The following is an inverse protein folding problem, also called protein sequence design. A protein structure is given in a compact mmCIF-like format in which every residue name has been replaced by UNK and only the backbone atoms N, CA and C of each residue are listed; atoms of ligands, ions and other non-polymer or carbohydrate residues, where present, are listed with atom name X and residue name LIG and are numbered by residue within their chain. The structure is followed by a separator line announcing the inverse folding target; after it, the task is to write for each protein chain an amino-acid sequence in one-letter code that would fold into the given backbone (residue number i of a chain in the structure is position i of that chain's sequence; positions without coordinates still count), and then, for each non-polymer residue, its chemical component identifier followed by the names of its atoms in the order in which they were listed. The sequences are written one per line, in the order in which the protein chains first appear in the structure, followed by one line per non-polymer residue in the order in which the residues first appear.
data_IF_542066699135
#
_entry.id   IF_542066699135
#
_cell.length_a   1.000
_cell.length_b   1.000
_cell.length_c   1.000
_cell.angle_alpha   90.00
_cell.angle_beta   90.00
_cell.angle_gamma   90.00
#
_symmetry.space_group_name_H-M   'P 1'
#
loop_
_entity.id
_entity.type
_entity.pdbx_description
1 polymer ?
#
# COMPACT_ATOMS: atom_id res chain seq x y z
N UNK A 1 0.06 20.73 -11.47
CA UNK A 1 1.47 20.13 -10.80
C UNK A 1 2.27 18.75 -11.26
N UNK A 2 2.84 18.46 -11.79
CA UNK A 2 3.12 17.31 -12.13
C UNK A 2 3.21 16.29 -11.11
N UNK A 3 2.79 15.28 -11.47
CA UNK A 3 3.08 14.30 -9.97
C UNK A 3 4.42 13.76 -9.64
N UNK A 4 4.46 13.94 -8.25
CA UNK A 4 5.38 13.66 -7.75
C UNK A 4 5.41 12.08 -7.01
N UNK A 5 6.27 10.46 -8.02
CA UNK A 5 5.84 9.46 -7.70
C UNK A 5 6.20 8.86 -6.64
N UNK A 6 6.14 8.32 -5.79
CA UNK A 6 6.45 7.68 -4.60
C UNK A 6 6.88 6.39 -5.05
N UNK A 7 8.28 6.28 -4.26
CA UNK A 7 9.06 5.22 -4.56
C UNK A 7 8.05 3.84 -4.58
N UNK A 8 7.94 2.95 -5.67
CA UNK A 8 7.53 1.75 -5.22
C UNK A 8 8.02 0.33 -4.46
N UNK A 9 7.05 -0.12 -3.36
CA UNK A 9 7.76 -1.58 -2.54
C UNK A 9 6.67 -2.51 -2.78
N UNK A 10 7.55 -3.43 -3.63
CA UNK A 10 6.37 -4.76 -3.53
C UNK A 10 6.21 -5.24 -2.10
N UNK A 11 4.83 -6.29 -2.18
CA UNK A 11 4.45 -6.27 -0.70
C UNK A 11 5.16 -8.09 -0.54
N UNK A 12 6.28 -8.46 -1.64
CA UNK A 12 7.21 -9.76 -1.90
C UNK A 12 8.47 -8.09 -1.63
N UNK A 13 9.77 -9.10 -2.28
CA UNK A 13 11.07 -8.37 -2.38
C UNK A 13 10.68 -7.62 -3.80
N UNK A 14 11.67 -9.24 -4.85
CA UNK A 14 11.85 -8.31 -6.16
C UNK A 14 10.73 -8.33 -6.43
N UNK A 15 10.42 -7.06 -7.52
CA UNK A 15 9.16 -6.70 -8.37
C UNK A 15 8.68 -8.34 -9.15
N UNK A 16 10.09 -7.82 -10.23
CA UNK A 16 9.80 -8.83 -11.18
C UNK A 16 9.64 -10.78 -10.38
N UNK A 17 9.67 -10.92 -9.48
CA UNK A 17 8.94 -12.18 -8.92
C UNK A 17 7.33 -12.00 -8.47
N UNK A 18 6.86 -11.14 -8.37
CA UNK A 18 5.75 -11.39 -8.03
C UNK A 18 4.35 -11.93 -9.22
N UNK A 19 4.78 -12.16 -10.44
CA UNK A 19 4.25 -12.70 -11.03
C UNK A 19 4.60 -13.93 -11.10
N UNK A 20 5.71 -14.30 -10.53
CA UNK A 20 5.87 -16.18 -10.31
C UNK A 20 5.22 -16.69 -9.21
N UNK A 21 5.33 -15.68 -8.08
CA UNK A 21 4.56 -15.60 -6.84
C UNK A 21 3.41 -15.90 -6.67
N UNK A 22 2.81 -15.04 -7.70
CA UNK A 22 1.27 -15.38 -7.89
C UNK A 22 0.83 -16.45 -8.31
N UNK A 23 1.81 -17.23 -9.27
CA UNK A 23 1.23 -17.91 -9.63
C UNK A 23 2.01 -19.67 -8.85
N UNK A 24 2.08 -19.48 -7.89
CA UNK A 24 2.66 -20.26 -6.87
C UNK A 24 4.16 -20.72 -6.37
N UNK A 25 5.23 -19.90 -7.21
CA UNK A 25 6.66 -19.64 -6.63
C UNK A 25 6.37 -19.48 -5.07
N UNK A 26 7.09 -20.15 -4.23
CA UNK A 26 7.54 -19.78 -3.22
C UNK A 26 8.32 -18.02 -2.57
N UNK A 27 8.07 -17.52 -2.22
CA UNK A 27 8.03 -15.77 -1.73
C UNK A 27 10.22 -15.56 -1.49
N UNK A 28 9.93 -17.30 -0.53
CA UNK A 28 11.77 -17.01 -0.18
C UNK A 28 12.28 -17.68 -1.04
N UNK A 29 12.23 -17.69 -2.47
CA UNK A 29 12.77 -18.29 -3.16
C UNK A 29 13.78 -16.88 -4.01
N UNK A 30 13.60 -16.13 -3.61
CA UNK A 30 14.35 -14.71 -3.88
C UNK A 30 15.66 -14.35 -3.06
N UNK A 31 16.56 -14.38 -3.08
CA UNK A 31 18.18 -14.76 -2.32
C UNK A 31 18.04 -13.40 -1.18
N UNK A 32 16.99 -12.03 -2.05
CA UNK A 32 17.36 -11.11 -1.00
C UNK A 32 16.22 -10.86 -0.03
N UNK A 33 15.29 -11.73 -0.07
CA UNK A 33 13.89 -11.38 0.86
C UNK A 33 13.96 -10.67 2.08
N UNK A 34 15.28 -11.26 2.76
CA UNK A 34 15.69 -10.77 4.08
C UNK A 34 15.79 -9.96 4.24
N UNK A 35 16.62 -8.87 3.27
CA UNK A 35 17.48 -7.64 2.79
C UNK A 35 16.14 -6.91 2.95
N UNK A 36 15.79 -6.99 1.79
CA UNK A 36 14.58 -6.53 1.28
C UNK A 36 13.75 -6.32 2.27
N UNK A 37 13.08 -6.61 3.06
CA UNK A 37 11.43 -7.29 3.98
C UNK A 37 12.32 -6.95 4.90
N UNK A 38 13.50 -6.92 6.10
CA UNK A 38 13.73 -7.22 7.08
C UNK A 38 13.15 -8.65 7.64
N UNK A 39 12.47 -9.07 7.20
CA UNK A 39 12.13 -10.77 8.40
C UNK A 39 13.58 -11.73 7.92
N UNK A 40 13.30 -12.38 8.95
CA UNK A 40 14.68 -13.00 9.50
C UNK A 40 13.88 -14.74 9.43
N UNK A 41 12.97 -15.27 9.93
CA UNK A 41 11.87 -16.22 9.83
C UNK A 41 11.61 -16.49 8.32
N UNK A 42 11.66 -17.38 7.70
CA UNK A 42 11.06 -18.10 6.40
C UNK A 42 9.78 -18.25 6.30
N UNK A 43 9.00 -18.68 7.40
CA UNK A 43 7.97 -19.25 7.83
C UNK A 43 7.02 -18.04 8.08
N UNK A 44 7.56 -16.99 8.71
CA UNK A 44 6.82 -15.53 8.84
C UNK A 44 6.58 -14.96 7.92
N UNK A 45 7.64 -14.78 7.11
CA UNK A 45 7.79 -14.46 5.94
C UNK A 45 6.85 -14.81 4.81
N UNK A 46 6.88 -15.82 4.51
CA UNK A 46 5.91 -17.18 3.71
C UNK A 46 4.33 -16.73 3.64
N UNK A 47 4.18 -16.42 5.57
CA UNK A 47 2.79 -16.19 5.76
C UNK A 47 2.44 -14.75 5.28
N UNK A 48 3.38 -13.66 6.07
CA UNK A 48 2.78 -12.67 5.95
C UNK A 48 2.70 -11.46 4.42
N UNK A 49 4.11 -12.20 3.64
CA UNK A 49 3.82 -11.84 2.52
C UNK A 49 3.04 -11.48 1.75
N UNK A 50 1.77 -11.84 1.95
CA UNK A 50 0.97 -12.29 1.11
C UNK A 50 -0.24 -11.26 1.71
N UNK A 51 -0.02 -10.57 2.81
CA UNK A 51 -0.74 -10.00 3.59
C UNK A 51 -0.71 -8.72 4.19
N UNK A 52 0.83 -8.21 3.99
CA UNK A 52 1.15 -6.79 4.13
C UNK A 52 1.07 -5.66 3.11
N UNK A 53 0.53 -5.95 2.25
CA UNK A 53 0.31 -4.91 1.19
C UNK A 53 0.05 -3.18 1.45
N UNK A 54 -0.68 -3.02 2.63
CA UNK A 54 -1.01 -1.88 3.68
C UNK A 54 0.56 -1.34 4.10
N UNK A 55 1.11 -2.32 4.25
CA UNK A 55 2.50 -2.11 5.02
C UNK A 55 3.64 -2.02 3.94
N UNK A 56 3.78 -2.42 2.60
CA UNK A 56 4.27 -2.21 1.58
C UNK A 56 3.51 -0.64 0.64
N UNK A 57 2.46 -0.73 1.15
CA UNK A 57 2.06 0.73 0.70
C UNK A 57 2.53 1.96 2.01
N UNK A 58 2.48 1.75 2.94
CA UNK A 58 3.02 2.98 4.04
C UNK A 58 4.43 2.87 3.96
N UNK A 59 5.59 1.59 3.44
CA UNK A 59 6.95 1.52 3.36
C UNK A 59 6.91 3.18 2.05
N UNK A 60 6.58 2.35 1.18
CA UNK A 60 6.60 3.71 -0.07
C UNK A 60 6.34 5.37 0.40
N UNK A 61 5.55 5.89 1.34
CA UNK A 61 5.35 6.73 1.88
C UNK A 61 6.22 6.96 2.71
N UNK A 62 7.11 6.48 3.84
CA UNK A 62 7.80 7.06 4.47
C UNK A 62 9.05 7.01 3.39
N UNK A 63 9.49 5.85 2.33
CA UNK A 63 10.99 6.19 2.13
C UNK A 63 10.34 7.29 1.02
N UNK A 64 9.27 7.91 0.35
CA UNK A 64 9.05 9.19 -0.11
C UNK A 64 9.41 10.46 1.14
N UNK A 65 8.79 10.45 1.95
CA UNK A 65 9.26 11.46 2.77
C UNK A 65 10.86 11.03 3.30
N UNK A 66 11.66 10.31 3.38
CA UNK A 66 13.00 10.19 3.18
C UNK A 66 14.03 10.76 2.21
N UNK A 67 13.19 10.78 0.94
CA UNK A 67 13.85 11.64 -0.39
C UNK A 67 13.26 13.00 -0.52
N UNK A 68 12.49 13.51 0.81
CA UNK A 68 12.31 14.59 0.24
C UNK A 68 13.04 15.09 1.65
N UNK A 69 13.89 14.51 2.66
CA UNK A 69 14.30 15.29 3.53
C UNK A 69 13.88 15.03 5.07
N UNK A 70 13.29 14.40 5.25
CA UNK A 70 12.13 13.87 6.51
C UNK A 70 13.29 12.83 6.42
N UNK A 71 13.81 12.37 8.13
CA UNK A 71 14.46 11.36 8.56
C UNK A 71 13.83 10.46 9.55
N UNK A 72 12.96 9.61 8.64
CA UNK A 72 12.87 8.72 9.50
C UNK A 72 13.51 7.40 9.88
N UNK A 73 13.53 7.48 10.98
CA UNK A 73 14.63 6.48 11.91
C UNK A 73 14.74 5.34 10.99
N UNK A 74 16.02 4.87 10.59
CA UNK A 74 16.23 4.13 9.52
C UNK A 74 15.38 2.25 10.15
N UNK A 75 15.44 2.15 11.62
CA UNK A 75 15.26 0.69 12.06
C UNK A 75 13.79 0.52 11.82
N UNK A 76 13.04 1.52 11.71
CA UNK A 76 11.36 1.55 11.81
C UNK A 76 10.62 1.66 10.19
N UNK A 77 11.76 1.51 9.39
CA UNK A 77 11.56 1.63 7.77
C UNK A 77 10.98 0.44 6.90
N UNK A 78 12.06 -0.61 7.72
CA UNK A 78 11.76 -2.26 6.83
C UNK A 78 10.32 -2.26 7.02
N UNK A 79 10.00 -3.46 6.22
CA UNK A 79 8.39 -4.16 6.30
C UNK A 79 8.55 -4.75 7.57
N UNK A 80 9.40 -5.61 7.64
CA UNK A 80 9.61 -6.26 9.06
C UNK A 80 9.41 -5.51 10.00
N UNK A 81 10.20 -4.45 10.84
CA UNK A 81 9.70 -3.32 11.19
C UNK A 81 8.42 -2.37 11.37
N UNK A 82 7.65 -2.17 10.26
CA UNK A 82 6.08 -1.48 10.40
C UNK A 82 5.56 -2.70 10.82
N UNK A 83 5.53 -3.78 10.08
CA UNK A 83 4.56 -5.37 10.68
C UNK A 83 4.52 -6.00 11.99
N UNK A 84 5.79 -5.48 12.83
CA UNK A 84 6.02 -5.79 14.02
C UNK A 84 5.01 -4.39 14.79
N UNK A 85 5.29 -3.49 14.44
CA UNK A 85 4.28 -2.50 15.29
C UNK A 85 3.29 -2.58 15.21
N UNK A 86 2.65 -3.05 14.26
CA UNK A 86 1.05 -3.45 13.06
C UNK A 86 0.74 -4.31 14.18
N UNK A 87 1.09 -5.56 14.32
CA UNK A 87 0.92 -6.46 15.18
C UNK A 87 0.91 -6.52 16.36
N UNK A 88 1.65 -5.53 16.89
CA UNK A 88 1.22 -5.05 18.66
C UNK A 88 0.25 -4.45 18.97
N UNK A 89 -0.21 -3.72 18.07
CA UNK A 89 -1.25 -2.60 18.20
C UNK A 89 -3.11 -3.27 17.47
N UNK A 90 -2.48 -4.93 17.30
CA UNK A 90 -3.99 -5.92 16.58
C UNK A 90 -4.50 -4.95 15.54
N UNK A 91 -3.34 -4.21 14.88
CA UNK A 91 -4.01 -3.79 13.46
C UNK A 91 -3.96 -5.47 12.12
N UNK A 92 -3.20 -6.42 12.41
CA UNK A 92 -3.56 -7.69 12.05
C UNK A 92 -4.02 -8.57 12.99
N UNK A 93 -5.26 -9.38 13.22
CA UNK A 93 -5.31 -10.08 14.02
C UNK A 93 -5.58 -11.87 13.00
N UNK A 94 -4.91 -13.05 13.30
CA UNK A 94 -4.13 -14.14 12.86
C UNK A 94 -6.17 -14.86 13.43
N UNK A 95 -6.24 -15.41 13.00
CA UNK A 95 -7.62 -16.62 12.93
C UNK A 95 -6.85 -17.97 13.54
N UNK A 96 -7.85 -18.64 13.61
CA UNK A 96 -7.83 -20.63 14.07
C UNK A 96 -7.59 -21.23 12.92
N UNK A 97 -8.28 -20.25 11.57
CA UNK A 97 -8.24 -21.25 10.56
C UNK A 97 -6.89 -20.95 9.79
N UNK A 98 -6.16 -19.82 9.99
CA UNK A 98 -5.12 -19.28 9.04
C UNK A 98 -5.43 -18.30 8.13
N UNK A 99 -6.69 -18.05 8.06
CA UNK A 99 -6.83 -16.69 7.61
C UNK A 99 -6.47 -15.28 8.43
N UNK A 100 -6.38 -14.03 8.07
CA UNK A 100 -6.14 -12.99 8.99
C UNK A 100 -7.11 -11.98 9.20
N UNK A 101 -7.58 -11.45 9.96
CA UNK A 101 -8.22 -10.20 9.65
C UNK A 101 -7.57 -9.02 9.39
N UNK A 102 -7.22 -8.70 7.98
CA UNK A 102 -6.44 -7.91 7.42
C UNK A 102 -6.03 -6.30 8.37
N UNK A 103 -5.35 -5.77 7.12
CA UNK A 103 -4.82 -4.42 8.25
C UNK A 103 -6.24 -3.35 8.92
N UNK A 104 -6.28 -3.32 10.05
CA UNK A 104 -7.28 -2.69 10.60
C UNK A 104 -7.05 -1.26 10.94
N UNK A 105 -8.04 -0.15 10.29
CA UNK A 105 -7.09 0.72 9.81
C UNK A 105 -7.25 1.85 10.93
N UNK A 106 -8.16 2.00 12.48
CA UNK A 106 -8.05 2.31 13.03
C UNK A 106 -7.00 2.63 14.12
N UNK A 107 -6.06 1.27 14.36
CA UNK A 107 -5.43 1.12 15.43
C UNK A 107 -3.78 0.89 14.50
N UNK A 108 -4.22 0.70 13.24
CA UNK A 108 -2.83 1.48 12.40
C UNK A 108 -2.28 2.72 12.15
N UNK A 109 -3.87 3.65 12.04
CA UNK A 109 -3.85 5.06 11.72
C UNK A 109 -2.98 5.56 13.40
N UNK A 110 -3.59 5.33 14.32
CA UNK A 110 -3.58 5.53 15.87
C UNK A 110 -1.74 5.54 16.02
N UNK A 111 -1.35 4.26 15.49
CA UNK A 111 0.43 3.72 15.40
C UNK A 111 1.18 4.54 14.94
N UNK A 112 0.78 5.03 13.41
CA UNK A 112 1.22 5.69 12.63
C UNK A 112 1.40 7.31 13.08
N UNK A 113 0.29 7.55 13.89
CA UNK A 113 0.18 8.99 14.24
C UNK A 113 1.67 8.96 15.50
N UNK A 114 1.23 8.07 16.07
CA UNK A 114 2.14 8.33 17.76
C UNK A 114 3.97 7.83 17.50
N UNK A 115 3.62 6.81 16.32
CA UNK A 115 5.33 6.36 16.26
C UNK A 115 6.09 6.73 15.43
N UNK A 116 5.52 7.35 14.03
CA UNK A 116 5.32 8.11 12.87
C UNK A 116 5.30 9.12 12.75
N UNK A 117 4.97 10.15 13.70
CA UNK A 117 4.67 11.46 13.73
C UNK A 117 3.63 12.28 12.38
N UNK A 118 3.09 11.10 11.76
CA UNK A 118 2.39 11.28 10.39
C UNK A 118 0.80 11.07 10.65
N UNK A 119 0.39 12.67 10.53
CA UNK A 119 -1.19 12.31 10.84
C UNK A 119 -1.61 11.85 9.34
N UNK A 120 -2.76 11.13 10.21
CA UNK A 120 -3.94 10.60 9.24
C UNK A 120 -5.28 10.04 9.78
N UNK A 121 -5.89 9.82 8.67
CA UNK A 121 -7.20 9.48 8.63
C UNK A 121 -7.57 8.11 8.41
N UNK A 122 -8.71 7.79 9.35
CA UNK A 122 -9.86 6.56 8.24
C UNK A 122 -10.80 7.19 7.87
N UNK A 123 -11.09 6.73 6.44
CA UNK A 123 -12.17 7.24 5.56
C UNK A 123 -12.59 5.90 5.31
N UNK A 124 -14.09 5.89 5.76
CA UNK A 124 -14.70 4.15 5.70
C UNK A 124 -16.31 4.91 4.24
N UNK A 125 -15.91 6.22 3.47
CA UNK A 125 -16.82 6.72 3.08
C UNK A 125 -16.03 7.24 1.46
N UNK A 126 -15.17 7.13 1.26
CA UNK A 126 -14.38 7.75 0.21
C UNK A 126 -15.24 7.08 -1.59
N UNK A 127 -15.89 8.60 -1.76
CA UNK A 127 -16.16 8.91 -2.96
C UNK A 127 -15.01 9.03 -3.70
N UNK A 128 -15.66 9.00 -4.95
CA UNK A 128 -14.81 9.34 -6.38
C UNK A 128 -14.52 11.09 -5.90
N UNK A 129 -15.36 11.71 -6.01
CA UNK A 129 -14.71 13.23 -5.77
C UNK A 129 -14.24 13.33 -4.42
N UNK A 130 -14.02 12.65 -3.33
CA UNK A 130 -13.67 12.89 -2.24
C UNK A 130 -11.89 12.37 -2.61
N UNK A 131 -12.13 11.20 -3.06
CA UNK A 131 -10.37 10.84 -3.56
C UNK A 131 -10.19 11.60 -4.51
N UNK A 132 -10.27 12.30 -5.98
CA UNK A 132 -9.95 12.97 -6.39
C UNK A 132 -9.25 14.65 -5.66
N UNK A 133 -10.40 15.04 -4.49
CA UNK A 133 -9.97 15.98 -3.73
C UNK A 133 -8.52 16.13 -3.28
N UNK A 134 -8.99 14.67 -2.45
CA UNK A 134 -7.50 14.60 -1.30
C UNK A 134 -6.18 14.50 -2.74
N UNK A 135 -6.41 13.81 -3.86
CA UNK A 135 -4.82 13.67 -4.35
C UNK A 135 -4.91 15.41 -4.73
N UNK A 136 -5.68 15.79 -5.16
CA UNK A 136 -5.21 17.11 -6.02
C UNK A 136 -4.89 18.49 -4.84
N UNK A 137 -4.94 18.00 -3.43
CA UNK A 137 -4.53 18.73 -2.33
C UNK A 137 -2.84 18.01 -1.86
N UNK A 138 -2.82 16.97 -2.71
CA UNK A 138 -1.61 16.17 -2.10
C UNK A 138 -1.65 15.56 -1.02
N UNK A 139 -2.49 15.00 -0.36
CA UNK A 139 -2.76 14.08 0.32
C UNK A 139 -3.01 12.64 -0.37
N UNK A 140 -2.29 11.75 -0.09
CA UNK A 140 -2.35 10.60 -0.40
C UNK A 140 -3.57 9.59 0.39
N UNK A 141 -3.50 8.77 -0.66
CA UNK A 141 -4.89 8.01 -0.03
C UNK A 141 -4.35 6.37 0.21
N UNK A 142 -4.18 5.69 0.73
CA UNK A 142 -3.90 4.30 0.81
C UNK A 142 -5.78 3.15 0.45
N UNK A 143 -5.39 3.39 -0.41
CA UNK A 143 -7.26 2.90 -1.07
C UNK A 143 -7.49 1.58 -0.72
N UNK A 144 -8.70 0.74 -0.20
CA UNK A 144 -8.83 -0.35 -0.73
C UNK A 144 -9.62 -0.86 -2.00
N UNK A 145 -9.24 -1.87 -2.63
CA UNK A 145 -9.40 -2.00 -4.15
C UNK A 145 -9.54 -3.86 -4.21
N UNK A 146 -10.64 -4.27 -4.83
CA UNK A 146 -10.16 -5.54 -5.42
C UNK A 146 -8.64 -5.90 -5.79
N UNK A 147 -7.91 -7.45 -5.55
CA UNK A 147 -7.19 -7.46 -5.98
C UNK A 147 -6.90 -7.77 -7.25
N UNK A 148 -8.03 -7.73 -8.09
CA UNK A 148 -8.33 -8.10 -9.35
C UNK A 148 -7.72 -6.72 -10.53
N UNK A 149 -7.25 -5.50 -9.55
CA UNK A 149 -7.20 -4.08 -10.19
C UNK A 149 -5.44 -4.45 -10.82
N UNK A 150 -5.00 -6.09 -10.85
CA UNK A 150 -3.81 -6.27 -11.66
C UNK A 150 -3.55 -6.52 -12.75
N UNK A 151 -4.98 -6.70 -13.22
CA UNK A 151 -5.52 -7.12 -13.97
C UNK A 151 -5.89 -5.59 -15.05
N UNK A 152 -5.39 -4.96 -16.49
CA UNK A 152 -4.98 -4.21 -17.05
C UNK A 152 -6.38 -3.83 -17.61
N UNK A 153 -7.41 -4.60 -18.20
CA UNK A 153 -9.08 -4.86 -18.50
C UNK A 153 -9.49 -3.98 -17.31
N UNK A 154 -9.22 -2.19 -16.80
CA UNK A 154 -10.14 -1.67 -16.64
C UNK A 154 -11.52 -2.07 -16.69
N UNK A 155 -11.97 -2.25 -15.82
CA UNK A 155 -13.26 -2.23 -15.42
C UNK A 155 -13.82 -3.26 -14.20
N UNK A 156 -14.02 -3.00 -12.94
CA UNK A 156 -14.55 -4.03 -12.25
C UNK A 156 -15.96 -4.48 -12.96
N UNK A 157 -15.92 -5.91 -13.23
CA UNK A 157 -17.21 -6.14 -13.66
C UNK A 157 -17.79 -6.95 -12.31
N UNK A 158 -17.40 -7.11 -11.29
CA UNK A 158 -17.71 -8.08 -10.61
C UNK A 158 -18.26 -7.23 -8.74
N UNK A 159 -19.15 -6.23 -8.97
CA UNK A 159 -19.45 -5.35 -7.94
C UNK A 159 -19.64 -5.85 -6.23
N UNK A 160 -19.41 -7.44 -5.99
CA UNK A 160 -19.45 -7.93 -4.38
C UNK A 160 -17.97 -8.34 -4.61
N UNK A 161 -16.87 -8.12 -5.69
CA UNK A 161 -15.36 -8.03 -4.96
C UNK A 161 -14.75 -6.96 -4.40
N UNK A 162 -15.13 -5.98 -4.30
CA UNK A 162 -14.45 -4.86 -3.85
C UNK A 162 -13.45 -5.02 -2.78
N UNK A 163 -12.13 -4.68 -2.35
CA UNK A 163 -11.49 -4.49 -1.07
C UNK A 163 -10.69 -6.08 -0.58
N UNK A 164 -10.09 -6.61 0.41
CA UNK A 164 -8.95 -7.13 0.22
C UNK A 164 -7.48 -7.09 -0.26
N UNK A 165 -7.36 -6.10 -1.03
CA UNK A 165 -6.18 -4.77 -0.93
C UNK A 165 -5.85 -3.77 -1.01
N UNK A 166 -4.48 -3.41 -0.87
CA UNK A 166 -4.54 -1.84 -0.58
C UNK A 166 -3.27 -1.03 -1.67
N UNK A 167 -4.00 -0.36 -2.05
CA UNK A 167 -2.76 0.51 -2.73
C UNK A 167 -2.56 1.91 -2.26
N UNK A 168 -1.26 2.72 -2.88
CA UNK A 168 -0.90 3.65 -2.48
C UNK A 168 -1.55 4.57 -3.19
N UNK A 169 -2.65 5.51 -3.36
CA UNK A 169 -2.60 6.78 -4.62
C UNK A 169 -2.27 8.23 -3.79
N UNK A 170 -1.38 8.32 -4.71
CA UNK A 170 -0.39 9.77 -4.60
C UNK A 170 -0.84 10.90 -5.33
N UNK A 171 -1.07 10.79 -6.59
CA UNK A 171 -1.63 11.92 -7.61
C UNK A 171 -2.65 11.93 -8.39
N UNK A 172 -2.86 13.35 -8.39
CA UNK A 172 -3.93 12.94 -9.92
C UNK A 172 -3.48 13.94 -11.00
N UNK A 173 -3.65 13.38 -11.87
CA UNK A 173 -3.28 14.68 -13.44
C UNK A 173 -4.19 14.05 -14.28
N UNK A 174 -4.53 15.23 -14.75
CA UNK A 174 -6.15 15.10 -15.46
C UNK A 174 -7.04 14.76 -14.53
N UNK A 175 -7.97 13.50 -15.71
CA UNK A 175 -8.43 12.63 -14.72
C UNK A 175 -7.82 11.08 -14.05
N UNK A 176 -6.42 11.14 -14.49
CA UNK A 176 -6.03 9.81 -14.08
C UNK A 176 -5.50 9.58 -12.44
N UNK A 177 -5.84 9.05 -12.01
CA UNK A 177 -5.17 7.99 -10.66
C UNK A 177 -3.62 7.65 -10.67
N UNK A 178 -2.97 8.29 -10.13
CA UNK A 178 -1.23 7.97 -9.86
C UNK A 178 -1.28 7.01 -8.39
N UNK A 179 -0.72 6.11 -8.94
CA UNK A 179 -0.64 4.66 -7.49
C UNK A 179 0.26 3.73 -7.91
N UNK A 180 0.75 3.22 -6.35
CA UNK A 180 1.69 2.50 -6.30
C UNK A 180 0.93 0.91 -5.82
N UNK A 181 0.44 0.03 -7.08
CA UNK A 181 0.23 -1.41 -6.54
C UNK A 181 1.23 -2.38 -5.92
N UNK A 182 1.29 -2.75 -4.43
CA UNK A 182 2.51 -3.60 -4.27
C UNK A 182 2.57 -4.85 -4.45
N UNK A 183 1.24 -5.04 -5.40
CA UNK A 183 1.33 -6.68 -5.79
C UNK A 183 1.63 -6.52 -7.54
N UNK A 184 1.78 -5.29 -7.76
CA UNK A 184 1.73 -5.22 -9.67
C UNK A 184 2.95 -6.06 -10.24
N UNK A 185 2.43 -6.87 -11.61
CA UNK A 185 3.22 -7.79 -11.90
C UNK A 185 4.19 -6.68 -12.76
N UNK A 186 4.99 -8.38 -13.63
CA UNK A 186 5.82 -7.17 -15.34
C UNK A 186 4.91 -6.73 -16.29
N UNK A 187 3.65 -7.32 -16.71
CA UNK A 187 2.69 -7.09 -17.43
C UNK A 187 2.04 -5.47 -17.05
N UNK A 188 2.16 -5.22 -15.79
CA UNK A 188 1.47 -3.64 -15.41
C UNK A 188 3.05 -2.74 -14.75
N UNK A 189 2.88 -1.32 -15.06
CA UNK A 189 3.86 -0.66 -14.39
C UNK A 189 3.68 -0.60 -13.49
N UNK A 190 4.93 -0.53 -12.32
CA UNK A 190 5.56 -0.34 -11.11
C UNK A 190 4.56 1.28 -10.97
N UNK A 191 4.88 1.61 -11.14
CA UNK A 191 3.93 3.46 -11.21
C UNK A 191 2.65 3.20 -12.55
N UNK A 192 1.65 2.52 -11.41
CA UNK A 192 -0.13 2.33 -12.47
C UNK A 192 -0.46 3.51 -12.68
N UNK A 193 -0.99 4.25 -13.91
CA UNK A 193 -2.08 5.78 -13.68
C UNK A 193 -3.77 4.66 -14.54
N UNK A 194 -4.84 4.91 -13.75
CA UNK A 194 -5.50 5.19 -14.39
C UNK A 194 -6.66 5.81 -14.53
N UNK A 195 -7.90 5.96 -15.22
CA UNK A 195 -8.57 7.02 -15.40
C UNK A 195 -9.29 6.59 -13.93
N UNK A 196 -9.64 8.18 -13.52
CA UNK A 196 -10.63 8.25 -11.97
C UNK A 196 -11.41 6.95 -11.71
N UNK A 197 -12.21 7.05 -12.86
CA UNK A 197 -13.88 6.09 -12.99
C UNK A 197 -13.14 4.75 -12.69
N UNK A 198 -12.50 3.95 -13.80
CA UNK A 198 -12.19 2.56 -13.93
C UNK A 198 -11.47 2.37 -12.53
N UNK A 199 -10.37 3.44 -11.94
CA UNK A 199 -9.55 3.09 -11.02
C UNK A 199 -10.72 2.74 -9.48
N UNK A 200 -11.81 3.92 -9.57
CA UNK A 200 -12.62 3.76 -8.42
C UNK A 200 -13.67 2.78 -8.50
N UNK A 201 -13.75 2.04 -9.56
CA UNK A 201 -14.72 1.22 -9.71
C UNK A 201 -14.05 -0.61 -9.17
N UNK A 202 -12.95 -0.22 -8.88
CA UNK A 202 -12.07 -1.22 -7.97
C UNK A 202 -11.96 -0.89 -6.38
N UNK A 203 -12.44 0.42 -6.34
CA UNK A 203 -12.33 0.68 -4.81
C UNK A 203 -13.91 0.18 -3.73
N UNK A 204 -13.21 -0.01 -2.70
CA UNK A 204 -14.16 -0.56 -1.50
C UNK A 204 -14.43 0.23 -0.70
N UNK A 205 -14.69 1.88 -1.32
CA UNK A 205 -14.94 2.97 -0.96
C UNK A 205 -14.22 3.58 0.34
N UNK A 206 -13.09 2.85 0.78
CA UNK A 206 -12.39 2.96 2.04
C UNK A 206 -11.16 2.94 2.01
N UNK A 207 -10.27 3.53 3.37
CA UNK A 207 -9.12 3.80 2.86
C UNK A 207 -8.47 4.11 4.17
N UNK A 208 -7.10 4.69 4.34
CA UNK A 208 -6.23 5.65 5.23
C UNK A 208 -5.91 6.78 4.48
N UNK A 209 -6.35 8.35 5.06
CA UNK A 209 -5.77 9.59 4.38
C UNK A 209 -4.70 10.31 4.55
N UNK A 210 -3.56 10.35 4.03
CA UNK A 210 -2.69 10.58 4.78
C UNK A 210 -2.52 12.16 4.62
N UNK A 211 -2.40 13.22 5.58
CA UNK A 211 -1.66 14.54 6.08
C UNK A 211 -1.03 15.44 4.44
N UNK A 212 -1.48 16.12 3.98
CA UNK A 212 -0.49 16.92 3.25
C UNK A 212 0.76 17.79 3.83
N UNK A 213 0.70 17.91 4.94
CA UNK A 213 1.61 18.29 6.13
C UNK A 213 2.68 17.26 6.42
N UNK A 214 2.16 15.80 6.38
CA UNK A 214 3.14 14.84 6.28
C UNK A 214 4.05 14.02 5.19
N UNK A 215 3.70 15.03 3.78
CA UNK A 215 3.71 14.29 2.84
C UNK A 215 4.88 15.32 2.04
N UNK A 216 6.22 15.93 2.52
CA UNK A 216 6.52 17.24 2.09
C UNK A 216 6.54 16.90 0.20
N UNK A 217 6.44 18.23 -0.13
CA UNK A 217 6.51 18.30 -1.72
C UNK A 217 7.86 18.63 -1.77
N UNK A 218 8.68 18.30 -2.73
CA UNK A 218 9.85 18.89 -3.75
C UNK A 218 9.73 20.40 -3.58
N UNK A 219 10.47 21.01 -2.87
CA UNK A 219 10.77 22.51 -2.90
C UNK A 219 11.63 23.06 -4.46
#
# INVERSE_FOLDING_TARGET
MPVQHYPYVSQWSAPGLNQRILAGADPCGDPDWREQSGFSDAREYRFWSWRICGIACFQSLLLYRRRHGATPDPSLCSRYAIWRHAMAVKAYIPQPDGSVKGLIYAPFVEMIVRLYGISARVDTAISRESLADCLSRGMPVMASVSPKIRHADGYNSDPGANGGHLVLCYGLEGDRVWFNNPSATETAPYHSSLPLDAFFSWCAGRGVVFDAASCPAST
#
